data_IF_018871195465
#
_entry.id   IF_018871195465
#
_cell.length_a   1.000
_cell.length_b   1.000
_cell.length_c   1.000
_cell.angle_alpha   90.00
_cell.angle_beta   90.00
_cell.angle_gamma   90.00
#
_symmetry.space_group_name_H-M   'P 1'
#
loop_
_entity.id
_entity.type
_entity.pdbx_description
1 polymer ?
#
# COMPACT_ATOMS: atom_id res chain seq x y z
N UNK A 1 6.45 14.60 30.79
CA UNK A 1 6.90 15.34 29.60
C UNK A 1 7.03 14.30 28.45
N UNK A 2 6.00 14.07 27.96
CA UNK A 2 6.31 13.23 26.56
C UNK A 2 7.06 14.45 25.87
N UNK A 3 8.23 13.32 25.07
CA UNK A 3 9.35 13.96 24.33
C UNK A 3 8.38 14.31 22.59
N UNK A 4 8.30 15.74 22.54
CA UNK A 4 7.62 16.11 21.59
C UNK A 4 8.57 16.31 20.11
N UNK A 5 8.16 14.86 19.53
CA UNK A 5 8.99 14.88 18.47
C UNK A 5 8.16 15.24 17.16
N UNK A 6 9.27 15.73 16.24
CA UNK A 6 8.43 16.45 15.05
C UNK A 6 8.37 15.57 13.69
N UNK A 7 7.31 15.75 13.28
CA UNK A 7 6.63 14.84 11.81
C UNK A 7 7.02 16.09 11.11
N UNK A 8 7.41 15.25 9.92
CA UNK A 8 8.05 15.83 8.47
C UNK A 8 6.55 15.18 7.55
N UNK A 9 5.64 16.03 7.30
CA UNK A 9 4.80 15.27 6.12
C UNK A 9 4.91 15.86 4.76
N UNK A 10 4.74 14.39 4.14
CA UNK A 10 5.96 15.43 2.73
C UNK A 10 4.57 14.42 1.57
N UNK A 11 4.13 15.71 1.01
CA UNK A 11 2.94 16.18 0.04
C UNK A 11 3.52 15.98 -1.59
N UNK A 12 3.73 14.70 -2.02
CA UNK A 12 4.27 14.92 -3.65
C UNK A 12 2.46 15.39 -4.70
N UNK A 13 2.84 15.85 -5.27
CA UNK A 13 1.89 17.13 -5.78
C UNK A 13 2.38 17.45 -7.38
N UNK A 14 1.45 16.95 -8.02
CA UNK A 14 1.24 16.92 -9.94
C UNK A 14 0.15 16.75 -10.26
N UNK A 15 -0.57 18.94 -10.74
CA UNK A 15 -2.06 18.62 -11.26
C UNK A 15 -3.01 18.17 -10.22
N UNK A 16 -3.08 19.12 -8.98
CA UNK A 16 -4.10 18.50 -8.00
C UNK A 16 -4.31 19.39 -7.69
N UNK A 17 -5.08 20.82 -8.58
CA UNK A 17 -5.96 22.24 -8.38
C UNK A 17 -6.94 21.56 -7.22
N UNK A 18 -7.60 20.46 -7.62
CA UNK A 18 -9.34 20.29 -7.30
C UNK A 18 -8.93 19.99 -5.71
N UNK A 19 -7.84 18.66 -5.26
CA UNK A 19 -7.52 18.33 -4.01
C UNK A 19 -6.64 18.57 -3.17
N UNK A 20 -5.28 19.38 -3.34
CA UNK A 20 -4.93 20.06 -2.86
C UNK A 20 -4.89 20.15 -1.14
N UNK A 21 -6.05 21.27 -1.63
CA UNK A 21 -6.01 22.36 -0.55
C UNK A 21 -6.95 21.23 0.32
N UNK A 22 -7.76 20.09 0.43
CA UNK A 22 -8.03 18.99 1.00
C UNK A 22 -7.25 18.48 2.01
N UNK A 23 -5.95 17.98 1.15
CA UNK A 23 -4.89 17.03 1.55
C UNK A 23 -4.44 18.15 2.81
N UNK A 24 -4.02 19.53 2.67
CA UNK A 24 -3.24 20.57 3.34
C UNK A 24 -3.55 20.82 4.23
N UNK A 25 -5.48 20.93 4.33
CA UNK A 25 -6.26 21.13 5.30
C UNK A 25 -6.27 20.06 6.04
N UNK A 26 -6.31 19.24 5.29
CA UNK A 26 -6.35 17.57 6.59
C UNK A 26 -4.75 17.42 7.99
N UNK A 27 -4.27 17.55 7.05
CA UNK A 27 -3.10 17.92 7.86
C UNK A 27 -2.52 19.00 8.88
N UNK A 28 -3.33 20.61 8.69
CA UNK A 28 -3.33 21.74 9.41
C UNK A 28 -4.66 21.00 10.79
N UNK A 29 -5.14 20.64 10.51
CA UNK A 29 -6.02 20.34 11.26
C UNK A 29 -5.81 19.31 12.10
N UNK A 30 -4.90 18.60 12.00
CA UNK A 30 -4.46 17.13 13.28
C UNK A 30 -4.27 17.89 14.49
N UNK A 31 -4.64 16.80 15.45
CA UNK A 31 -4.36 17.11 16.75
C UNK A 31 -2.89 16.84 17.25
N UNK A 32 -2.40 16.16 17.04
CA UNK A 32 -0.85 17.03 16.74
C UNK A 32 -0.53 18.19 16.13
N UNK A 33 0.23 18.68 16.55
CA UNK A 33 1.05 20.07 16.55
C UNK A 33 2.48 20.02 16.11
N UNK A 34 2.79 19.47 16.19
CA UNK A 34 4.48 19.41 16.27
C UNK A 34 4.76 18.45 14.94
N UNK A 35 4.14 19.33 13.51
CA UNK A 35 5.01 19.09 12.47
C UNK A 35 5.25 20.55 11.62
N UNK A 36 5.76 19.44 10.70
CA UNK A 36 6.07 20.36 9.30
C UNK A 36 5.90 19.78 7.88
N UNK A 37 4.83 20.35 7.13
CA UNK A 37 4.42 20.33 5.78
C UNK A 37 5.02 20.44 4.25
N UNK A 38 6.00 19.58 3.82
CA UNK A 38 7.03 19.65 2.55
C UNK A 38 6.10 19.40 1.19
N UNK A 39 5.85 20.23 0.56
CA UNK A 39 4.95 20.09 -0.86
C UNK A 39 5.77 19.92 -1.88
N UNK A 40 6.47 18.92 -2.39
CA UNK A 40 6.78 18.61 -3.78
C UNK A 40 6.28 18.50 -4.85
N UNK A 41 5.91 19.80 -5.23
CA UNK A 41 5.61 20.09 -6.97
C UNK A 41 6.13 19.54 -7.49
N UNK A 42 5.97 18.56 -8.76
CA UNK A 42 6.31 17.84 -9.74
C UNK A 42 6.25 18.64 -11.00
N UNK A 43 6.38 19.42 -11.23
CA UNK A 43 5.98 20.12 -11.97
C UNK A 43 4.70 20.30 -12.59
N UNK A 44 3.91 21.09 -12.07
CA UNK A 44 2.69 21.36 -12.01
C UNK A 44 2.22 22.39 -12.72
N UNK A 45 0.64 22.32 -13.81
CA UNK A 45 1.02 23.22 -15.24
C UNK A 45 -0.83 23.60 -14.95
N UNK A 46 -1.52 23.09 -13.63
CA UNK A 46 -2.41 23.97 -13.63
C UNK A 46 -2.39 24.75 -12.36
N UNK A 47 -3.40 25.50 -11.54
CA UNK A 47 -3.41 26.22 -10.57
C UNK A 47 -3.22 25.59 -9.42
N UNK A 48 -2.63 24.30 -9.08
CA UNK A 48 -2.28 23.75 -8.33
C UNK A 48 -0.69 24.60 -7.32
N UNK A 49 0.38 25.36 -7.41
CA UNK A 49 1.06 25.95 -7.38
C UNK A 49 0.32 27.08 -6.69
N UNK A 50 -0.38 27.97 -7.60
CA UNK A 50 -1.05 29.19 -6.53
C UNK A 50 -1.61 28.79 -5.79
N UNK A 51 -2.70 27.88 -5.74
CA UNK A 51 -3.47 27.82 -4.59
C UNK A 51 -2.46 27.40 -3.31
N UNK A 52 -1.13 26.45 -3.10
CA UNK A 52 -0.42 26.67 -2.22
C UNK A 52 -0.07 27.82 -1.70
N UNK A 53 0.69 28.73 -2.22
CA UNK A 53 0.89 30.24 -2.18
C UNK A 53 0.01 30.56 -1.66
N UNK A 54 -0.83 30.61 -1.62
CA UNK A 54 -2.61 31.60 -1.00
C UNK A 54 -2.38 30.96 0.68
N UNK A 55 -1.76 30.29 1.01
CA UNK A 55 -1.90 29.28 2.65
C UNK A 55 -0.64 29.90 3.36
N UNK A 56 -1.15 30.86 4.47
CA UNK A 56 0.15 31.68 5.39
C UNK A 56 0.00 30.53 6.73
N UNK A 57 0.95 30.13 6.38
CA UNK A 57 1.55 29.12 7.18
C UNK A 57 2.69 28.63 7.61
N UNK A 58 3.82 29.31 8.72
CA UNK A 58 4.92 29.39 8.53
C UNK A 58 5.71 27.56 8.76
N UNK A 59 4.96 26.36 9.08
CA UNK A 59 5.00 25.19 8.93
C UNK A 59 5.01 24.71 7.23
N UNK A 60 4.67 25.25 6.22
CA UNK A 60 4.75 24.77 5.29
C UNK A 60 5.94 24.67 4.04
N UNK A 61 6.33 24.31 3.46
CA UNK A 61 7.65 24.53 2.30
C UNK A 61 7.18 24.08 1.22
N UNK A 62 7.04 24.70 0.32
CA UNK A 62 6.70 23.96 -1.41
C UNK A 62 8.08 23.97 -1.86
N UNK A 63 8.22 23.02 -2.89
CA UNK A 63 9.82 22.74 -3.37
C UNK A 63 9.29 22.19 -4.81
N UNK A 64 9.23 23.28 -5.69
CA UNK A 64 8.95 23.05 -6.95
C UNK A 64 9.73 22.76 -8.18
N UNK A 65 9.75 21.32 -8.66
CA UNK A 65 10.60 20.84 -9.91
C UNK A 65 10.90 21.38 -11.06
N UNK A 66 11.67 21.49 -11.56
CA UNK A 66 11.82 21.89 -13.26
C UNK A 66 11.40 21.02 -14.61
N UNK A 67 11.36 19.65 -14.10
CA UNK A 67 10.59 18.96 -14.68
C UNK A 67 9.43 18.21 -13.82
N UNK A 68 8.89 16.78 -14.94
CA UNK A 68 7.79 16.31 -13.88
C UNK A 68 8.88 14.30 -13.86
N UNK A 69 8.97 14.44 -12.72
CA UNK A 69 10.22 13.14 -12.54
C UNK A 69 9.39 11.61 -11.67
N UNK A 70 7.81 12.28 -11.13
CA UNK A 70 7.51 11.20 -10.43
C UNK A 70 7.12 11.22 -8.96
N UNK A 71 6.07 10.53 -8.72
CA UNK A 71 5.68 10.56 -7.23
C UNK A 71 7.24 9.96 -5.96
N UNK A 72 7.35 9.47 -6.86
CA UNK A 72 8.63 8.36 -6.03
C UNK A 72 9.81 9.49 -6.07
N UNK A 73 10.27 10.40 -7.07
CA UNK A 73 11.45 11.06 -6.65
C UNK A 73 10.44 12.71 -5.96
N UNK A 74 9.83 12.71 -6.20
CA UNK A 74 9.09 13.49 -5.36
C UNK A 74 9.29 13.65 -3.74
N UNK A 75 8.78 12.18 -3.21
CA UNK A 75 9.05 11.75 -2.10
C UNK A 75 10.26 11.80 -2.04
N UNK A 76 11.59 11.65 -2.55
CA UNK A 76 13.00 10.96 -1.61
C UNK A 76 12.99 12.50 -1.80
N UNK A 77 12.94 13.36 -2.39
CA UNK A 77 13.14 14.93 -2.59
C UNK A 77 12.31 15.67 -1.00
N UNK A 78 11.18 15.48 -0.63
CA UNK A 78 10.54 15.42 0.36
C UNK A 78 11.57 14.78 1.53
N UNK A 79 11.76 13.84 1.89
CA UNK A 79 12.49 13.17 2.59
C UNK A 79 13.72 13.91 3.27
N UNK A 80 14.84 13.86 1.68
CA UNK A 80 15.92 14.81 2.12
C UNK A 80 15.90 16.39 2.72
N UNK A 81 14.65 16.53 2.65
CA UNK A 81 14.56 18.09 2.87
C UNK A 81 13.71 18.42 3.98
N UNK A 82 13.35 17.32 4.57
CA UNK A 82 12.80 16.68 5.98
C UNK A 82 14.00 17.26 7.02
N UNK A 83 13.07 17.68 8.69
CA UNK A 83 14.00 18.00 9.69
C UNK A 83 13.59 17.05 10.72
N UNK A 84 12.25 17.12 10.48
CA UNK A 84 11.60 15.40 11.51
C UNK A 84 12.13 14.57 11.99
N UNK A 85 11.87 13.98 13.49
CA UNK A 85 12.49 12.70 13.55
C UNK A 85 11.55 11.55 12.71
N UNK A 86 10.05 12.08 12.38
CA UNK A 86 8.96 10.83 11.94
C UNK A 86 8.77 11.82 10.66
N UNK A 87 8.82 10.48 9.48
CA UNK A 87 8.24 11.06 8.21
C UNK A 87 7.00 10.94 8.07
N UNK A 88 5.96 11.09 7.62
CA UNK A 88 4.95 10.82 6.95
C UNK A 88 4.45 11.00 5.56
N UNK A 89 3.78 10.46 4.84
CA UNK A 89 3.57 11.19 3.76
C UNK A 89 2.15 10.67 3.09
N UNK A 90 1.70 11.89 2.44
CA UNK A 90 -0.02 12.21 2.61
C UNK A 90 0.05 11.98 0.73
N UNK A 91 -0.76 11.57 0.02
CA UNK A 91 -0.92 11.62 -1.37
C UNK A 91 -1.78 12.59 -1.74
N UNK A 92 -1.27 13.91 -2.24
CA UNK A 92 -2.42 15.13 -2.62
C UNK A 92 -3.92 14.97 -2.94
N UNK A 93 -4.14 13.43 -3.35
CA UNK A 93 -5.89 13.46 -3.52
C UNK A 93 -6.25 12.50 -2.62
N UNK A 94 -5.76 12.26 -1.57
CA UNK A 94 -5.97 11.81 -0.25
C UNK A 94 -6.06 12.45 0.79
N UNK A 95 -7.26 12.28 2.05
CA UNK A 95 -7.41 13.28 3.63
C UNK A 95 -7.23 12.64 4.46
N UNK A 96 -6.61 12.70 5.62
CA UNK A 96 -6.74 11.75 6.79
C UNK A 96 -7.35 12.88 7.93
N UNK A 97 -7.73 11.95 8.89
CA UNK A 97 -8.77 12.40 9.91
C UNK A 97 -8.04 12.78 10.70
N UNK A 98 -8.50 13.60 11.90
CA UNK A 98 -8.09 14.84 12.83
C UNK A 98 -7.13 14.29 13.75
N UNK A 99 -7.10 12.56 13.88
CA UNK A 99 -6.44 11.68 15.14
C UNK A 99 -5.34 11.07 14.68
N UNK A 100 -4.72 11.30 13.46
CA UNK A 100 -3.62 10.29 12.42
C UNK A 100 -2.29 10.59 13.62
N UNK A 101 -1.90 11.76 13.17
CA UNK A 101 -1.11 11.76 13.81
C UNK A 101 -0.38 11.56 15.52
N UNK A 102 -1.61 11.72 15.60
CA UNK A 102 -1.79 12.11 17.57
C UNK A 102 -1.53 10.48 18.26
N UNK A 103 -2.33 9.59 17.36
CA UNK A 103 -2.73 8.38 17.47
C UNK A 103 -1.26 7.75 17.15
N UNK A 104 -0.27 8.06 16.07
CA UNK A 104 0.77 6.80 15.58
C UNK A 104 1.76 7.60 16.17
N UNK A 105 2.44 8.41 16.45
CA UNK A 105 3.40 9.07 17.48
C UNK A 105 3.10 8.31 18.71
N UNK A 106 1.82 8.79 19.78
CA UNK A 106 1.89 7.96 20.44
C UNK A 106 1.93 6.55 20.45
N UNK A 107 1.88 5.68 19.54
CA UNK A 107 2.40 4.37 19.36
C UNK A 107 3.80 3.53 19.30
N UNK A 108 4.78 5.23 18.36
CA UNK A 108 5.99 5.07 19.06
C UNK A 108 6.90 5.21 20.04
N UNK A 109 6.07 6.06 20.58
CA UNK A 109 6.71 6.01 22.28
C UNK A 109 6.67 5.18 23.52
N UNK A 110 5.88 4.08 22.68
CA UNK A 110 5.97 3.00 23.40
C UNK A 110 6.03 1.54 22.54
N UNK A 111 6.78 2.19 21.56
CA UNK A 111 7.21 0.80 20.35
C UNK A 111 9.11 0.59 20.84
N UNK A 112 8.52 -0.79 20.89
CA UNK A 112 10.03 -1.17 20.83
C UNK A 112 10.94 -0.52 19.71
N UNK A 113 12.47 -0.87 19.74
CA UNK A 113 13.02 0.34 19.06
C UNK A 113 13.06 -0.58 17.72
N UNK A 114 12.82 -1.75 17.66
CA UNK A 114 13.09 -2.24 16.01
C UNK A 114 11.79 -1.77 15.19
N UNK A 115 10.49 -1.63 15.71
CA UNK A 115 9.22 -0.95 14.88
C UNK A 115 9.95 0.53 14.50
N UNK A 116 10.08 0.27 13.22
CA UNK A 116 10.41 0.90 12.29
C UNK A 116 9.21 1.92 11.61
N UNK A 117 8.07 1.39 11.12
CA UNK A 117 6.76 1.63 10.76
C UNK A 117 5.80 1.74 11.28
N UNK A 118 4.60 2.98 11.48
CA UNK A 118 3.23 2.16 11.61
C UNK A 118 2.31 2.77 10.63
N UNK A 119 1.51 1.97 10.56
CA UNK A 119 0.49 2.63 9.38
C UNK A 119 -1.62 2.02 9.80
N UNK A 120 -2.27 2.32 9.25
CA UNK A 120 -4.16 2.70 9.59
C UNK A 120 -4.57 2.03 8.46
N UNK A 121 -5.85 1.51 9.21
CA UNK A 121 -6.87 1.32 8.90
C UNK A 121 -7.14 2.71 7.11
N UNK A 122 -8.37 2.16 6.43
CA UNK A 122 -8.38 3.32 5.56
C UNK A 122 -9.97 3.45 5.25
N UNK A 123 -10.60 4.46 4.63
CA UNK A 123 -11.69 4.93 4.51
C UNK A 123 -11.55 4.38 2.91
N UNK A 124 -12.64 4.08 2.06
CA UNK A 124 -12.80 4.56 0.73
C UNK A 124 -13.79 5.12 0.31
N UNK A 125 -14.08 6.47 -0.23
CA UNK A 125 -15.37 7.12 -0.73
C UNK A 125 -15.39 6.94 -1.95
N UNK A 126 -16.41 6.56 -2.12
CA UNK A 126 -17.22 6.52 -3.71
C UNK A 126 -18.19 7.43 -3.88
N UNK A 127 -18.10 8.63 -4.27
CA UNK A 127 -18.64 9.54 -4.77
C UNK A 127 -19.94 10.23 -3.73
N UNK A 128 -18.99 10.12 -1.50
CA UNK A 128 -19.72 10.67 -0.97
C UNK A 128 -20.24 9.60 -0.17
N UNK A 129 -20.20 7.78 -0.92
CA UNK A 129 -20.57 6.79 -0.29
C UNK A 129 -18.94 6.32 0.25
N UNK A 130 -19.08 6.52 1.90
CA UNK A 130 -18.04 5.54 2.41
C UNK A 130 -17.71 4.45 3.31
N UNK A 131 -16.64 3.79 2.90
CA UNK A 131 -16.95 2.40 3.50
C UNK A 131 -15.67 1.94 4.01
N UNK A 132 -15.32 1.09 4.81
CA UNK A 132 -13.71 0.78 5.39
C UNK A 132 -13.44 -0.20 4.40
N UNK A 133 -12.46 0.58 3.80
CA UNK A 133 -11.55 0.11 2.59
C UNK A 133 -10.47 -1.07 2.92
N UNK A 134 -9.21 -1.20 4.02
CA UNK A 134 -8.52 -1.97 4.22
C UNK A 134 -8.39 -1.76 5.93
N UNK A 135 -8.72 -2.93 6.97
CA UNK A 135 -8.39 -2.61 8.20
C UNK A 135 -6.62 -3.51 8.36
N UNK A 136 -6.03 -2.13 8.77
CA UNK A 136 -4.75 -2.75 9.30
C UNK A 136 -4.73 -3.81 10.30
N UNK A 137 -3.57 -4.47 10.11
CA UNK A 137 -3.51 -6.18 11.00
C UNK A 137 -2.21 -6.44 11.11
N UNK A 138 -1.37 -5.73 10.11
CA UNK A 138 0.08 -6.63 10.44
C UNK A 138 1.12 -5.56 11.04
N UNK A 139 1.68 -6.81 11.87
CA UNK A 139 2.49 -6.20 13.41
C UNK A 139 3.46 -7.26 13.18
N UNK A 140 4.88 -6.40 13.97
CA UNK A 140 6.24 -7.48 13.69
C UNK A 140 6.83 -8.02 12.47
N UNK A 141 7.46 -8.16 12.40
CA UNK A 141 8.64 -8.55 11.22
C UNK A 141 7.57 -9.83 10.08
N UNK A 142 6.99 -8.17 9.56
CA UNK A 142 6.14 -8.75 7.71
C UNK A 142 6.84 -9.83 6.60
N UNK A 143 8.43 -9.42 6.73
CA UNK A 143 8.83 -9.85 5.35
C UNK A 143 8.55 -11.01 4.52
N UNK A 144 8.22 -12.27 5.15
CA UNK A 144 7.72 -13.28 4.67
C UNK A 144 6.42 -12.90 4.10
N UNK A 145 5.25 -12.37 4.61
CA UNK A 145 4.11 -12.15 4.56
C UNK A 145 3.80 -10.91 3.64
N UNK A 146 5.01 -10.18 3.44
CA UNK A 146 5.11 -9.22 2.76
C UNK A 146 5.34 -9.21 1.09
N UNK A 147 6.08 -10.46 1.39
CA UNK A 147 6.51 -11.01 -0.21
C UNK A 147 5.10 -11.39 -1.26
N UNK A 148 4.34 -11.91 0.08
CA UNK A 148 3.29 -12.46 -0.97
C UNK A 148 2.02 -11.50 -0.77
N UNK A 149 1.73 -10.42 0.37
CA UNK A 149 0.17 -10.30 0.60
C UNK A 149 0.49 -8.56 0.49
N UNK A 150 1.25 -8.09 0.39
CA UNK A 150 1.65 -6.42 -0.16
C UNK A 150 0.90 -5.86 1.30
N UNK A 151 0.98 -6.24 2.80
CA UNK A 151 -0.47 -6.05 3.87
C UNK A 151 -0.65 -4.31 4.29
N UNK A 152 0.38 -3.79 3.65
CA UNK A 152 0.76 -2.80 4.33
C UNK A 152 1.19 -1.65 3.33
N UNK A 153 -0.39 -1.27 2.94
CA UNK A 153 -0.57 0.46 2.23
C UNK A 153 -1.89 0.73 2.31
N UNK A 154 -2.09 2.07 1.62
CA UNK A 154 -0.86 2.77 0.98
C UNK A 154 -0.12 3.67 1.82
N UNK A 155 0.62 4.44 1.04
CA UNK A 155 1.48 5.55 1.30
C UNK A 155 1.05 5.89 2.22
N UNK A 156 0.09 6.81 2.29
CA UNK A 156 -0.61 7.81 2.79
C UNK A 156 -1.07 7.25 4.37
N UNK A 157 -1.05 6.42 4.52
CA UNK A 157 -1.05 5.71 5.90
C UNK A 157 -0.01 5.58 6.87
N UNK A 158 1.24 5.94 6.04
CA UNK A 158 2.49 5.43 6.89
C UNK A 158 3.10 6.75 7.70
N UNK A 159 3.37 6.44 8.99
CA UNK A 159 4.84 6.81 9.89
C UNK A 159 5.67 6.63 9.93
N UNK A 160 6.50 6.53 9.53
CA UNK A 160 7.92 6.08 10.22
C UNK A 160 8.83 6.97 10.74
N UNK A 161 9.69 5.87 11.33
CA UNK A 161 10.84 6.67 11.89
C UNK A 161 12.23 7.39 10.37
N UNK A 162 12.98 8.33 10.82
CA UNK A 162 13.54 8.79 9.98
C UNK A 162 15.15 7.73 9.84
N UNK A 163 15.39 7.12 10.50
CA UNK A 163 16.41 6.39 10.64
C UNK A 163 16.22 5.39 9.95
N UNK A 164 15.07 4.57 9.37
CA UNK A 164 14.76 3.98 8.49
C UNK A 164 15.14 4.05 6.92
N UNK A 165 15.07 5.07 6.68
CA UNK A 165 15.97 5.62 5.14
C UNK A 165 17.18 5.44 5.57
N UNK A 166 18.16 5.76 6.57
CA UNK A 166 19.01 5.80 6.67
C UNK A 166 20.25 4.05 6.19
N UNK A 167 19.12 3.46 6.55
CA UNK A 167 19.48 1.81 6.46
C UNK A 167 19.17 1.24 5.17
N UNK A 168 17.87 1.89 4.58
CA UNK A 168 16.85 1.36 3.48
C UNK A 168 16.99 2.02 2.53
N UNK A 169 17.34 2.67 2.47
CA UNK A 169 17.29 4.57 1.37
C UNK A 169 15.37 4.35 1.62
N UNK A 170 15.61 5.31 0.38
CA UNK A 170 14.49 5.91 -0.28
C UNK A 170 13.33 5.02 -0.75
N UNK A 171 12.44 5.90 -1.99
CA UNK A 171 11.95 5.06 -2.76
C UNK A 171 12.67 4.71 -3.96
N UNK A 172 12.19 3.51 -4.17
CA UNK A 172 12.77 3.21 -5.97
C UNK A 172 12.16 4.39 -7.02
N UNK A 173 12.98 5.38 -7.10
CA UNK A 173 12.82 6.30 -8.60
C UNK A 173 12.62 5.78 -9.87
N UNK A 174 13.31 4.48 -10.16
CA UNK A 174 13.36 3.59 -11.63
C UNK A 174 11.67 2.93 -12.02
N UNK A 175 11.44 2.60 -10.39
CA UNK A 175 9.84 1.97 -9.94
C UNK A 175 8.79 2.86 -11.05
N UNK A 176 7.81 2.39 -12.09
CA UNK A 176 6.86 3.37 -12.57
C UNK A 176 5.56 3.16 -11.83
N UNK A 177 5.85 1.82 -10.90
CA UNK A 177 4.03 1.64 -10.38
C UNK A 177 4.72 0.61 -8.95
N UNK A 178 4.20 0.61 -7.70
CA UNK A 178 4.52 -0.69 -6.52
C UNK A 178 5.78 -0.06 -5.89
N UNK A 179 5.82 1.15 -5.75
CA UNK A 179 6.78 1.84 -5.17
C UNK A 179 6.82 1.74 -3.38
N UNK A 180 5.18 1.99 -3.35
CA UNK A 180 4.89 1.40 -1.41
C UNK A 180 4.98 -0.09 -1.45
N UNK A 181 5.09 -1.13 -2.16
CA UNK A 181 5.42 -2.76 -2.18
C UNK A 181 6.75 -2.67 -1.52
N UNK A 182 7.73 -2.10 -3.01
CA UNK A 182 8.87 -2.65 -2.89
C UNK A 182 9.71 -2.25 -1.29
N UNK A 183 9.18 -0.47 -1.03
CA UNK A 183 9.76 0.05 0.06
C UNK A 183 9.39 -0.69 1.19
N UNK A 184 8.29 -1.10 1.49
CA UNK A 184 7.85 -1.59 2.62
C UNK A 184 8.75 -3.32 2.37
N UNK A 185 8.96 -3.92 1.81
CA UNK A 185 9.58 -4.96 1.55
C UNK A 185 10.56 -5.15 2.23
N UNK A 186 11.48 -3.96 1.53
CA UNK A 186 12.98 -3.75 2.21
C UNK A 186 13.09 -3.56 3.69
N UNK A 187 11.76 -2.44 3.93
CA UNK A 187 11.92 -2.25 5.47
C UNK A 187 12.16 -3.53 6.19
N UNK A 188 10.67 -4.27 5.75
CA UNK A 188 10.42 -5.38 6.83
C UNK A 188 11.71 -6.29 6.90
N UNK A 189 12.74 -6.26 6.15
CA UNK A 189 14.16 -7.47 6.26
C UNK A 189 15.11 -6.35 7.43
N UNK A 190 15.10 -4.88 7.91
CA UNK A 190 15.37 -4.61 8.92
C UNK A 190 14.43 -3.93 10.18
N UNK A 191 13.46 -4.38 9.90
CA UNK A 191 12.53 -3.39 10.72
C UNK A 191 11.00 -4.23 11.18
N UNK A 192 10.33 -4.16 12.14
CA UNK A 192 9.38 -4.60 12.62
C UNK A 192 8.04 -3.36 12.07
N UNK A 193 6.94 -4.05 11.98
CA UNK A 193 5.67 -2.77 11.92
C UNK A 193 4.92 -3.51 12.84
N UNK A 194 4.30 -1.83 13.11
CA UNK A 194 2.44 -2.02 14.06
C UNK A 194 1.96 -1.15 13.05
N UNK A 195 0.81 -1.14 13.78
CA UNK A 195 -0.59 -0.41 13.36
C UNK A 195 -1.35 0.23 14.14
N UNK A 196 -2.20 1.27 14.13
CA UNK A 196 -3.47 1.61 14.38
C UNK A 196 -4.55 1.25 13.67
N UNK A 197 -5.44 0.63 14.54
CA UNK A 197 -6.67 -0.31 14.34
C UNK A 197 -7.73 0.80 13.54
N UNK A 198 -7.57 2.20 13.98
CA UNK A 198 -8.84 3.17 13.29
C UNK A 198 -8.52 2.99 11.74
N UNK A 199 -9.52 3.30 11.26
CA UNK A 199 -9.42 3.96 9.89
C UNK A 199 -8.86 5.74 10.04
N UNK A 200 -8.05 6.09 9.71
CA UNK A 200 -7.46 7.24 9.53
C UNK A 200 -7.26 7.82 8.86
N UNK A 201 -7.09 7.22 7.06
CA UNK A 201 -7.26 7.99 6.08
C UNK A 201 -8.67 7.73 5.04
N UNK A 202 -9.04 8.72 4.19
CA UNK A 202 -9.94 8.24 3.49
C UNK A 202 -9.26 8.46 2.62
N UNK A 203 -9.54 7.59 0.97
CA UNK A 203 -8.71 7.63 -0.64
C UNK A 203 -10.38 8.15 -1.21
N UNK A 204 -10.06 8.79 -2.14
CA UNK A 204 -10.91 8.97 -2.76
C UNK A 204 -11.09 8.32 -4.16
N UNK A 205 -12.27 7.59 -4.81
CA UNK A 205 -12.13 7.05 -6.12
C UNK A 205 -12.79 7.44 -7.03
N UNK A 206 -12.33 8.37 -7.39
CA UNK A 206 -13.40 8.87 -9.16
C UNK A 206 -12.93 7.60 -10.17
N UNK A 207 -13.57 7.29 -11.00
CA UNK A 207 -13.47 6.90 -12.18
C UNK A 207 -12.81 7.07 -13.02
N UNK A 208 -11.88 8.51 -13.10
CA UNK A 208 -11.25 8.79 -14.16
C UNK A 208 -9.56 9.72 -13.66
N UNK A 209 -9.12 9.38 -12.67
CA UNK A 209 -7.74 10.10 -12.05
C UNK A 209 -6.84 9.42 -10.74
N UNK A 210 -7.13 8.14 -11.03
CA UNK A 210 -6.12 7.08 -10.30
C UNK A 210 -4.85 6.96 -11.23
N UNK A 211 -3.90 6.80 -11.03
CA UNK A 211 -2.63 6.77 -12.06
C UNK A 211 -2.57 4.93 -11.89
N UNK A 212 -2.91 4.70 -10.31
CA UNK A 212 -3.34 3.14 -10.51
C UNK A 212 -3.95 1.96 -11.49
N UNK A 213 -4.19 3.24 -12.16
CA UNK A 213 -5.31 2.46 -13.35
C UNK A 213 -4.58 1.81 -14.74
N UNK A 214 -3.29 2.26 -15.14
CA UNK A 214 -2.09 1.82 -16.09
C UNK A 214 -2.37 0.59 -15.81
N UNK A 215 -2.91 -0.89 -15.84
CA UNK A 215 -3.19 -2.02 -15.87
C UNK A 215 -1.01 -2.56 -16.36
N UNK A 216 -0.45 -1.71 -17.20
CA UNK A 216 0.86 -1.97 -17.93
C UNK A 216 1.80 -1.62 -16.95
N UNK A 217 1.74 -0.41 -16.62
CA UNK A 217 2.74 0.31 -15.47
C UNK A 217 2.73 -0.91 -14.27
N UNK A 218 1.27 -1.19 -13.90
CA UNK A 218 1.35 -1.93 -12.76
C UNK A 218 2.08 -3.45 -12.82
N UNK A 219 2.04 -4.24 -14.46
CA UNK A 219 2.52 -5.10 -14.52
C UNK A 219 3.85 -5.44 -14.37
N UNK A 220 4.43 -3.91 -15.21
CA UNK A 220 5.91 -4.28 -15.53
C UNK A 220 6.25 -3.62 -13.82
N UNK A 221 5.98 -2.84 -13.39
CA UNK A 221 6.79 -2.48 -11.55
C UNK A 221 6.83 -3.79 -10.61
N UNK A 222 5.36 -4.54 -10.76
CA UNK A 222 5.08 -5.77 -10.24
C UNK A 222 6.43 -6.88 -10.29
N UNK A 223 6.32 -6.71 -11.48
CA UNK A 223 7.50 -8.00 -12.25
C UNK A 223 9.08 -7.69 -11.64
N UNK A 224 9.58 -5.55 -11.68
CA UNK A 224 10.76 -5.92 -11.76
C UNK A 224 10.75 -5.51 -9.37
N UNK A 225 9.47 -5.59 -9.00
CA UNK A 225 9.73 -5.89 -7.47
C UNK A 225 10.17 -7.52 -6.95
N UNK A 226 9.72 -8.16 -8.15
CA UNK A 226 9.42 -9.31 -7.42
C UNK A 226 11.11 -9.91 -8.35
N UNK A 227 11.95 -9.46 -8.93
CA UNK A 227 12.89 -9.43 -9.67
C UNK A 227 13.88 -9.31 -8.23
N UNK A 228 13.72 -8.05 -7.94
CA UNK A 228 15.10 -7.47 -6.59
C UNK A 228 14.20 -8.53 -5.50
N UNK A 229 12.98 -9.23 -5.00
CA UNK A 229 12.27 -9.71 -4.11
C UNK A 229 13.80 -11.27 -4.35
N UNK A 230 13.87 -11.38 -5.43
CA UNK A 230 14.05 -12.99 -6.05
C UNK A 230 15.78 -12.94 -5.68
N UNK A 231 16.33 -11.75 -5.82
CA UNK A 231 17.67 -11.38 -6.01
C UNK A 231 18.16 -11.54 -4.09
N UNK A 232 17.65 -10.99 -3.27
CA UNK A 232 17.55 -11.10 -1.95
C UNK A 232 17.32 -12.67 -1.73
N UNK A 233 16.39 -13.54 -2.15
CA UNK A 233 16.10 -15.13 -1.48
C UNK A 233 17.45 -15.60 -2.28
N UNK A 234 18.36 -16.87 -1.23
CA UNK A 234 19.47 -17.70 -1.50
C UNK A 234 19.48 -18.39 -2.90
N UNK A 235 20.19 -18.15 -3.66
CA UNK A 235 20.72 -18.69 -4.64
C UNK A 235 20.20 -20.69 -5.07
N UNK A 236 20.68 -20.79 -3.70
CA UNK A 236 20.43 -22.16 -3.73
C UNK A 236 19.01 -22.67 -3.28
N UNK A 237 18.15 -22.03 -2.70
CA UNK A 237 16.48 -22.05 -2.42
C UNK A 237 15.85 -21.88 -3.87
N UNK A 238 15.86 -22.78 -4.49
CA UNK A 238 15.36 -22.91 -6.00
C UNK A 238 14.08 -23.19 -5.92
N UNK A 239 13.33 -24.13 -4.72
CA UNK A 239 11.98 -24.35 -5.11
C UNK A 239 11.28 -22.69 -4.02
N UNK A 240 11.92 -22.25 -3.06
CA UNK A 240 11.06 -21.17 -2.73
C UNK A 240 11.58 -19.87 -4.00
N UNK A 241 12.25 -19.75 -4.71
CA UNK A 241 12.07 -18.98 -5.95
C UNK A 241 10.97 -19.27 -6.94
N UNK A 242 10.69 -20.41 -6.98
CA UNK A 242 9.94 -21.00 -7.86
C UNK A 242 8.40 -20.34 -7.40
N UNK A 243 8.21 -20.53 -6.27
CA UNK A 243 7.07 -20.54 -5.77
C UNK A 243 6.68 -19.16 -5.60
N UNK A 244 7.87 -18.29 -5.50
CA UNK A 244 7.53 -16.90 -5.17
C UNK A 244 7.29 -16.32 -6.69
N UNK A 245 7.59 -17.18 -7.67
CA UNK A 245 7.50 -16.43 -9.19
C UNK A 245 6.07 -17.15 -9.06
N UNK A 246 6.04 -18.40 -9.20
CA UNK A 246 4.38 -18.87 -9.53
C UNK A 246 3.09 -17.79 -8.79
N UNK A 247 3.39 -18.04 -7.46
CA UNK A 247 2.30 -17.12 -7.15
C UNK A 247 1.82 -15.18 -7.12
N UNK A 248 3.22 -14.93 -7.90
CA UNK A 248 3.50 -13.60 -8.46
C UNK A 248 2.68 -13.48 -9.80
N UNK A 249 2.76 -14.32 -10.51
CA UNK A 249 2.18 -14.90 -11.63
C UNK A 249 0.69 -15.39 -11.10
N UNK A 250 0.12 -15.98 -10.33
CA UNK A 250 -1.19 -16.01 -10.05
C UNK A 250 -1.90 -14.69 -9.67
N UNK A 251 -0.90 -14.04 -8.89
CA UNK A 251 -1.77 -12.57 -7.79
C UNK A 251 -1.79 -11.84 -9.60
N UNK A 252 -1.17 -11.44 -10.08
CA UNK A 252 -1.09 -10.42 -11.16
C UNK A 252 -2.21 -11.15 -12.17
N UNK A 253 -2.56 -12.29 -12.40
CA UNK A 253 -3.44 -12.82 -13.40
C UNK A 253 -5.00 -12.71 -12.86
N UNK A 254 -4.89 -12.85 -11.52
CA UNK A 254 -6.02 -11.75 -11.05
C UNK A 254 -6.23 -10.53 -10.57
N UNK A 255 -5.44 -9.94 -10.83
CA UNK A 255 -5.50 -8.20 -10.95
C UNK A 255 -6.00 -7.89 -12.29
N UNK A 256 -5.20 -8.59 -13.25
CA UNK A 256 -5.73 -8.43 -14.51
C UNK A 256 -7.18 -8.49 -15.01
N UNK A 257 -7.45 -9.63 -14.05
CA UNK A 257 -9.43 -10.15 -14.56
C UNK A 257 -10.27 -9.64 -13.93
N UNK A 258 -9.69 -8.21 -12.78
CA UNK A 258 -10.34 -7.27 -11.99
C UNK A 258 -10.54 -6.24 -12.89
N UNK A 259 -9.21 -5.84 -13.68
CA UNK A 259 -9.09 -5.19 -14.39
C UNK A 259 -9.32 -5.01 -16.20
N UNK A 260 -10.80 -5.95 -16.19
CA UNK A 260 -11.13 -6.48 -17.69
C UNK A 260 -10.07 -7.05 -18.68
N UNK A 261 -9.23 -7.26 -17.98
CA UNK A 261 -7.93 -8.16 -19.07
C UNK A 261 -7.54 -9.74 -18.82
N UNK A 262 -8.71 -10.68 -19.31
CA UNK A 262 -8.78 -12.33 -19.32
C UNK A 262 -8.15 -12.51 -19.93
N UNK A 263 -6.92 -12.26 -21.01
CA UNK A 263 -6.30 -13.15 -22.42
C UNK A 263 -4.97 -12.67 -21.14
N UNK A 264 -4.20 -11.26 -20.79
CA UNK A 264 -3.42 -11.79 -20.01
C UNK A 264 -3.77 -12.68 -18.72
N UNK A 265 -4.89 -12.26 -18.42
CA UNK A 265 -4.68 -13.35 -16.99
C UNK A 265 -4.81 -14.43 -17.17
N UNK A 266 -4.86 -15.05 -17.95
CA UNK A 266 -4.98 -16.66 -18.39
C UNK A 266 -3.88 -16.62 -19.22
N UNK A 267 -2.78 -15.71 -19.58
CA UNK A 267 -1.67 -16.20 -19.79
C UNK A 267 -0.90 -16.54 -18.41
N UNK A 268 -1.01 -15.51 -17.50
CA UNK A 268 -0.22 -15.54 -16.23
C UNK A 268 -0.75 -16.98 -15.43
N UNK A 269 -2.08 -16.93 -15.14
CA UNK A 269 -2.75 -18.45 -14.62
C UNK A 269 -1.69 -19.76 -15.47
N UNK A 270 -1.37 -19.68 -16.48
CA UNK A 270 -0.53 -20.38 -16.80
C UNK A 270 1.08 -21.04 -16.88
N UNK A 271 1.52 -19.53 -17.20
CA UNK A 271 2.95 -19.17 -16.00
C UNK A 271 3.37 -19.88 -14.67
N UNK A 272 1.97 -19.06 -13.95
CA UNK A 272 2.11 -19.75 -12.30
C UNK A 272 1.94 -21.12 -12.13
N UNK A 273 0.77 -22.06 -13.06
CA UNK A 273 0.97 -23.29 -13.08
C UNK A 273 2.11 -24.00 -13.62
N UNK A 274 2.87 -23.53 -14.77
CA UNK A 274 3.92 -24.17 -14.96
C UNK A 274 5.14 -24.02 -14.07
N UNK A 275 5.39 -22.91 -13.40
CA UNK A 275 5.76 -22.79 -12.03
C UNK A 275 5.50 -23.31 -10.81
N UNK A 276 4.43 -23.78 -10.21
CA UNK A 276 4.10 -24.69 -9.25
C UNK A 276 2.56 -25.29 -9.26
N UNK A 277 2.41 -26.54 -10.12
CA UNK A 277 1.53 -27.74 -10.70
C UNK A 277 0.77 -27.77 -9.05
N UNK A 278 0.73 -27.35 -8.09
CA UNK A 278 -0.19 -27.65 -6.91
C UNK A 278 -0.90 -25.99 -6.57
N UNK A 279 -0.75 -25.26 -7.29
CA UNK A 279 -1.11 -23.91 -7.00
C UNK A 279 -2.72 -24.24 -7.68
N UNK A 280 -3.63 -24.79 -7.25
CA UNK A 280 -4.74 -25.25 -7.93
C UNK A 280 -5.40 -24.19 -7.95
N UNK A 281 -5.61 -22.87 -7.29
CA UNK A 281 -6.12 -21.27 -7.56
C UNK A 281 -5.97 -20.87 -8.48
N UNK A 282 -4.82 -21.14 -8.78
CA UNK A 282 -4.34 -20.57 -10.48
C UNK A 282 -5.01 -21.54 -11.95
N UNK A 283 -5.54 -22.55 -11.35
CA UNK A 283 -6.15 -23.57 -12.37
C UNK A 283 -7.68 -22.96 -12.31
N UNK A 284 -7.86 -23.19 -11.17
CA UNK A 284 -9.53 -22.80 -10.42
C UNK A 284 -9.35 -21.41 -11.77
N UNK A 285 -9.11 -20.48 -11.09
CA UNK A 285 -9.37 -19.39 -12.04
C UNK A 285 -8.70 -19.34 -13.45
N UNK A 286 -7.83 -20.28 -13.99
CA UNK A 286 -7.47 -20.15 -15.87
C UNK A 286 -9.12 -20.73 -16.00
N UNK A 287 -9.73 -21.92 -15.55
CA UNK A 287 -10.85 -22.54 -15.93
C UNK A 287 -12.05 -21.24 -16.25
N UNK A 288 -11.97 -20.69 -14.89
CA UNK A 288 -13.07 -19.44 -14.83
C UNK A 288 -12.92 -18.55 -15.78
N UNK A 289 -12.22 -18.19 -16.69
CA UNK A 289 -11.37 -17.44 -17.49
C UNK A 289 -12.41 -17.64 -18.83
N UNK A 290 -12.46 -18.91 -19.15
CA UNK A 290 -13.42 -19.38 -20.12
C UNK A 290 -14.99 -19.53 -19.82
N UNK A 291 -15.56 -18.89 -19.02
CA UNK A 291 -16.87 -18.68 -18.91
C UNK A 291 -16.85 -16.84 -19.02
N UNK A 292 -18.28 -16.64 -19.04
CA UNK A 292 -18.90 -15.33 -19.26
C UNK A 292 -19.44 -15.29 -17.56
N UNK A 293 -18.86 -13.74 -17.58
CA UNK A 293 -18.29 -13.07 -16.10
C UNK A 293 -20.01 -13.61 -15.42
N UNK A 294 -21.23 -13.41 -15.76
CA UNK A 294 -21.87 -13.86 -15.30
C UNK A 294 -22.09 -15.28 -14.15
N UNK A 295 -21.29 -16.27 -15.01
CA UNK A 295 -21.48 -17.44 -14.63
C UNK A 295 -20.18 -17.53 -14.22
N UNK A 296 -19.13 -16.78 -14.08
CA UNK A 296 -17.71 -16.56 -13.23
C UNK A 296 -18.51 -16.16 -11.36
N UNK A 297 -19.33 -15.05 -11.50
CA UNK A 297 -19.78 -14.93 -10.15
C UNK A 297 -21.02 -15.69 -9.75
N UNK A 298 -21.45 -16.73 -10.23
CA UNK A 298 -22.53 -17.49 -9.36
C UNK A 298 -21.17 -18.81 -8.94
N UNK A 299 -20.45 -19.14 -9.87
CA UNK A 299 -19.30 -20.15 -9.88
C UNK A 299 -18.66 -19.69 -8.49
N UNK A 300 -18.42 -19.01 -8.15
CA UNK A 300 -17.29 -17.58 -7.16
C UNK A 300 -18.63 -17.75 -5.92
N UNK A 301 -19.82 -17.21 -6.19
CA UNK A 301 -20.59 -17.94 -4.80
C UNK A 301 -21.01 -19.03 -4.40
N UNK A 302 -20.85 -19.77 -5.39
CA UNK A 302 -21.19 -21.94 -4.81
C UNK A 302 -20.23 -21.70 -4.46
N UNK A 303 -19.00 -21.55 -4.42
CA UNK A 303 -17.99 -21.92 -3.95
C UNK A 303 -17.47 -21.39 -2.90
N UNK A 304 -18.07 -20.25 -2.57
CA UNK A 304 -18.06 -19.38 -0.88
C UNK A 304 -18.92 -20.11 -0.02
N UNK A 305 -19.83 -20.69 -0.45
CA UNK A 305 -20.73 -21.41 -0.12
C UNK A 305 -20.54 -22.98 0.74
N UNK A 306 -20.08 -23.56 -0.47
CA UNK A 306 -19.60 -25.09 -0.11
C UNK A 306 -18.23 -24.41 0.59
N UNK A 307 -17.22 -23.98 0.75
CA UNK A 307 -16.51 -23.42 1.64
C UNK A 307 -17.18 -23.56 2.82
N UNK A 308 -17.90 -22.55 3.17
CA UNK A 308 -18.66 -22.13 4.54
C UNK A 308 -19.46 -23.54 5.08
N UNK A 309 -20.20 -24.32 4.03
CA UNK A 309 -20.60 -25.64 4.71
C UNK A 309 -19.31 -26.10 5.13
N UNK A 310 -18.31 -26.98 4.55
CA UNK A 310 -17.18 -27.71 4.37
C UNK A 310 -16.50 -26.99 6.44
N UNK A 311 -16.28 -26.10 6.42
CA UNK A 311 -15.55 -25.42 7.36
C UNK A 311 -16.72 -25.84 8.90
N UNK A 312 -17.64 -25.21 8.26
CA UNK A 312 -19.14 -25.41 9.48
C UNK A 312 -19.35 -27.27 9.89
N UNK A 313 -19.04 -28.12 8.89
CA UNK A 313 -19.35 -29.50 9.01
C UNK A 313 -17.75 -30.13 10.01
N UNK A 314 -16.57 -29.39 9.37
CA UNK A 314 -15.26 -29.69 10.42
C UNK A 314 -15.72 -29.06 11.92
N UNK A 315 -16.02 -28.09 11.90
CA UNK A 315 -16.36 -27.71 13.40
C UNK A 315 -17.27 -28.57 13.96
N UNK A 316 -18.36 -29.28 13.35
CA UNK A 316 -18.95 -29.65 14.41
C UNK A 316 -18.34 -31.32 14.51
N UNK A 317 -17.90 -31.42 13.57
CA UNK A 317 -16.88 -32.92 14.04
C UNK A 317 -16.27 -33.00 15.29
N UNK A 318 -15.10 -32.06 15.03
CA UNK A 318 -14.56 -31.71 15.91
C UNK A 318 -15.14 -31.46 17.55
N UNK A 319 -15.97 -30.49 17.24
CA UNK A 319 -17.22 -29.98 18.57
C UNK A 319 -17.49 -31.61 19.33
N UNK A 320 -17.70 -32.23 18.38
CA UNK A 320 -18.02 -33.36 18.92
C UNK A 320 -17.30 -34.61 19.16
N UNK A 321 -15.91 -34.40 18.52
CA UNK A 321 -14.63 -35.76 19.32
C UNK A 321 -14.25 -34.90 20.37
N UNK A 322 -14.34 -33.62 21.13
CA UNK A 322 -14.30 -32.94 22.16
C UNK A 322 -15.03 -33.08 23.33
N UNK A 323 -16.42 -33.80 23.16
CA UNK A 323 -17.40 -33.99 23.65
C UNK A 323 -17.35 -35.68 24.47
N UNK A 324 -16.06 -35.94 23.69
CA UNK A 324 -16.19 -37.30 24.14
C UNK A 324 -15.06 -38.29 24.78
N UNK A 325 -14.11 -37.15 25.12
CA UNK A 325 -13.05 -37.19 25.67
C UNK A 325 -13.10 -36.50 26.89
#
# INVERSE_FOLDING_TARGET
MSDTFLVSVIIPTHNRERTIMRAINSVLSQSYQTFEIIIVDDNSNDNTVGLVNEIEDNRIKIIKLSSNQGAAKARNIGINESSGEYLAFLDSDDEWLPTKLDKQVKMFENADEKIGLIYSSIIIDLKGSRNIGMVAKARGNIYTAQIYEDQVSPTSTYLLKKECIDKIGGFDESLPARQDYDFVTRLSLEYDVDYVKDALVILYQDENNRITNNLEKRIYGHQQVVEKILNNVPLNAHKKKRDIKSYHKYSMGKYCLQNNNPTMGKKLFLESIKLNPLRIKSLILLILCYFPKKIQVLLIKRIKYIKRNIINYISLVFDKFRLNN
#
